data_IF_279889516168
#
_entry.id   IF_279889516168
#
_cell.length_a   1.000
_cell.length_b   1.000
_cell.length_c   1.000
_cell.angle_alpha   90.00
_cell.angle_beta   90.00
_cell.angle_gamma   90.00
#
_symmetry.space_group_name_H-M   'P 1'
#
loop_
_entity.id
_entity.type
_entity.pdbx_description
1 polymer ?
#
# COMPACT_ATOMS: atom_id res chain seq x y z
N UNK A 1 -14.81 8.02 4.36
CA UNK A 1 -14.38 6.26 4.82
C UNK A 1 -14.90 6.48 6.27
N UNK A 2 -15.03 7.85 7.25
CA UNK A 2 -14.97 7.66 8.60
C UNK A 2 -15.55 6.32 9.52
N UNK A 3 -16.74 5.89 8.97
CA UNK A 3 -17.93 5.26 9.46
C UNK A 3 -17.46 3.58 9.41
N UNK A 4 -15.89 3.78 8.29
CA UNK A 4 -15.87 1.73 8.13
C UNK A 4 -15.22 1.15 9.16
N UNK A 5 -14.26 1.90 10.26
CA UNK A 5 -14.13 1.26 11.10
C UNK A 5 -15.53 0.33 12.14
N UNK A 6 -16.85 1.20 12.01
CA UNK A 6 -17.49 0.87 13.03
C UNK A 6 -18.56 -0.46 12.38
N UNK A 7 -18.52 -0.09 10.95
CA UNK A 7 -19.36 -0.73 10.23
C UNK A 7 -18.71 -1.94 10.28
N UNK A 8 -17.26 -2.47 9.60
CA UNK A 8 -16.19 -3.91 9.62
C UNK A 8 -17.01 -4.48 10.95
N UNK A 9 -16.54 -3.05 12.47
CA UNK A 9 -16.91 -3.87 13.82
C UNK A 9 -18.12 -4.39 13.99
N UNK A 10 -19.41 -4.21 13.47
CA UNK A 10 -20.55 -3.96 14.16
C UNK A 10 -20.82 -5.42 12.79
N UNK A 11 -20.42 -6.19 11.78
CA UNK A 11 -20.47 -6.74 11.07
C UNK A 11 -19.42 -7.96 11.66
N UNK A 12 -18.43 -7.72 12.23
CA UNK A 12 -17.07 -8.48 11.91
C UNK A 12 -16.20 -8.39 13.07
N UNK A 13 -16.85 -8.09 14.03
CA UNK A 13 -16.16 -7.46 15.48
C UNK A 13 -14.87 -8.41 16.14
N UNK A 14 -14.44 -9.41 15.43
CA UNK A 14 -13.62 -10.20 15.72
C UNK A 14 -12.37 -10.60 14.96
N UNK A 15 -12.61 -9.39 13.77
CA UNK A 15 -11.99 -9.42 12.59
C UNK A 15 -10.51 -9.13 12.99
N UNK A 16 -9.57 -9.57 11.90
CA UNK A 16 -8.23 -9.68 12.18
C UNK A 16 -7.89 -8.56 11.03
N UNK A 17 -7.21 -7.53 11.18
CA UNK A 17 -6.78 -6.59 10.18
C UNK A 17 -5.50 -6.27 10.08
N UNK A 18 -5.08 -6.37 8.73
CA UNK A 18 -3.88 -6.14 8.06
C UNK A 18 -4.04 -4.83 7.24
N UNK A 19 -2.47 -4.14 7.82
CA UNK A 19 -2.27 -2.76 6.80
C UNK A 19 -0.89 -2.62 6.52
N UNK A 20 -0.79 -2.44 5.41
CA UNK A 20 1.12 -2.55 4.77
C UNK A 20 1.09 -0.46 4.59
N UNK A 21 2.18 -0.34 5.38
CA UNK A 21 2.76 1.04 4.96
C UNK A 21 4.85 1.31 4.17
N UNK A 22 4.66 2.23 3.91
CA UNK A 22 5.23 2.73 3.43
C UNK A 22 5.80 3.95 3.82
N UNK A 23 6.74 4.60 3.01
CA UNK A 23 7.19 6.13 3.73
C UNK A 23 6.23 6.92 3.40
N UNK A 24 5.67 8.06 4.09
CA UNK A 24 4.42 8.40 3.40
C UNK A 24 4.84 9.50 1.88
N UNK A 25 5.75 9.60 1.61
CA UNK A 25 6.38 10.29 1.00
C UNK A 25 6.79 9.68 -0.17
N UNK A 26 7.37 8.41 -0.33
CA UNK A 26 6.93 7.46 -1.42
C UNK A 26 5.27 7.21 -1.86
N UNK A 27 4.89 6.80 -0.64
CA UNK A 27 3.26 6.58 -0.99
C UNK A 27 2.60 7.96 -1.91
N UNK A 28 2.88 9.31 -1.25
CA UNK A 28 2.01 10.39 -2.04
C UNK A 28 3.06 10.35 -3.22
N UNK A 29 4.16 9.92 -3.75
CA UNK A 29 5.09 9.95 -5.10
C UNK A 29 4.35 9.06 -5.90
N UNK A 30 3.94 8.03 -5.31
CA UNK A 30 3.44 7.08 -6.03
C UNK A 30 2.06 6.98 -6.52
N UNK A 31 1.01 7.83 -5.47
CA UNK A 31 0.03 7.88 -5.76
C UNK A 31 -0.46 9.20 -6.84
N UNK A 32 0.70 10.27 -6.82
CA UNK A 32 0.78 11.19 -7.88
C UNK A 32 1.03 10.81 -9.27
N UNK A 33 2.21 9.75 -9.23
CA UNK A 33 2.16 8.92 -10.27
C UNK A 33 1.56 8.06 -11.39
N UNK A 34 0.64 7.38 -10.21
CA UNK A 34 -0.73 6.45 -10.56
C UNK A 34 -1.82 7.36 -11.26
N UNK A 35 -1.64 8.66 -10.62
CA UNK A 35 -3.19 9.56 -11.09
C UNK A 35 -2.25 9.79 -12.85
N UNK A 36 -0.93 10.58 -12.75
CA UNK A 36 -0.57 10.80 -14.08
C UNK A 36 -0.61 9.78 -15.25
N UNK A 37 -0.32 8.62 -14.63
CA UNK A 37 -0.42 7.11 -15.40
C UNK A 37 -1.96 7.07 -16.23
N UNK A 38 -2.77 7.62 -15.30
CA UNK A 38 -4.51 7.53 -15.86
C UNK A 38 -4.78 9.00 -16.75
N UNK A 39 -3.90 9.76 -17.25
CA UNK A 39 -3.98 10.74 -17.58
C UNK A 39 -4.95 11.74 -16.96
N UNK A 40 -4.39 12.12 -15.85
CA UNK A 40 -5.30 13.23 -14.91
C UNK A 40 -4.51 14.20 -15.18
N UNK A 41 -5.03 15.74 -15.69
CA UNK A 41 -4.84 16.96 -16.55
C UNK A 41 -4.29 17.22 -15.39
N UNK A 42 -4.36 17.78 -14.16
CA UNK A 42 -3.76 18.49 -13.02
C UNK A 42 -2.37 17.96 -13.15
N UNK A 43 -2.08 16.37 -12.62
CA UNK A 43 -1.13 15.37 -12.23
C UNK A 43 -0.41 15.70 -13.76
N UNK A 44 -0.61 15.69 -14.90
CA UNK A 44 0.18 16.17 -16.13
C UNK A 44 0.86 17.44 -16.54
N UNK A 45 0.44 18.46 -15.87
CA UNK A 45 0.35 19.70 -16.06
C UNK A 45 1.14 20.49 -14.72
N UNK A 46 0.78 19.93 -13.64
CA UNK A 46 1.65 19.90 -12.57
C UNK A 46 2.93 19.12 -11.87
N UNK A 47 4.13 19.50 -11.46
CA UNK A 47 5.30 18.91 -11.30
C UNK A 47 4.42 18.03 -9.80
N UNK A 48 5.49 17.14 -9.07
CA UNK A 48 4.94 17.04 -7.91
C UNK A 48 5.16 17.46 -6.84
N UNK A 49 6.13 18.40 -6.65
CA UNK A 49 6.76 19.57 -6.00
C UNK A 49 5.60 20.58 -5.77
N UNK A 50 5.24 21.04 -7.26
CA UNK A 50 4.22 21.95 -7.28
C UNK A 50 2.82 21.52 -6.46
N UNK A 51 2.68 20.25 -6.95
CA UNK A 51 1.13 19.26 -6.19
C UNK A 51 1.00 19.67 -4.75
N UNK A 52 2.30 19.07 -4.14
CA UNK A 52 2.46 18.86 -2.93
C UNK A 52 2.94 19.95 -2.16
N UNK A 53 3.52 21.12 -2.52
CA UNK A 53 3.47 22.50 -1.92
C UNK A 53 2.18 23.83 -2.24
N UNK A 54 1.36 23.19 -2.65
CA UNK A 54 0.66 23.97 -3.53
C UNK A 54 -0.24 24.89 -2.52
N UNK A 55 -0.74 25.91 -2.11
CA UNK A 55 -1.39 26.46 -1.02
C UNK A 55 -2.64 26.35 -1.08
N UNK A 56 -3.36 26.71 0.30
CA UNK A 56 -4.55 26.55 0.59
C UNK A 56 -5.10 27.68 -0.11
N UNK A 57 -4.78 28.37 -1.50
CA UNK A 57 -5.65 29.78 -2.39
C UNK A 57 -5.06 29.19 -3.29
N UNK A 58 -4.44 27.57 -3.58
CA UNK A 58 -4.29 27.73 -5.04
C UNK A 58 -5.95 26.92 -5.37
N UNK A 59 -5.85 26.76 -7.22
CA UNK A 59 -7.17 25.95 -7.83
C UNK A 59 -7.35 24.88 -6.95
N UNK A 60 -8.87 24.93 -7.11
CA UNK A 60 -9.51 23.67 -6.18
C UNK A 60 -9.16 22.01 -6.71
N UNK A 61 -8.73 22.26 -8.19
CA UNK A 61 -8.83 21.13 -8.63
C UNK A 61 -6.86 20.44 -7.91
N UNK A 62 -6.06 21.43 -8.14
CA UNK A 62 -4.79 21.14 -7.17
C UNK A 62 -4.57 20.90 -6.28
N UNK A 63 -5.11 21.09 -5.23
CA UNK A 63 -5.48 21.26 -3.79
C UNK A 63 -6.63 20.18 -3.76
N UNK A 64 -7.12 19.38 -4.47
CA UNK A 64 -8.01 17.82 -4.37
C UNK A 64 -6.97 16.88 -4.14
N UNK A 65 -5.92 17.01 -5.73
CA UNK A 65 -4.66 16.36 -6.04
C UNK A 65 -3.59 16.33 -4.72
N UNK A 66 -3.50 17.28 -4.46
CA UNK A 66 -2.75 17.64 -3.27
C UNK A 66 -3.26 17.00 -1.80
N UNK A 67 -4.32 16.91 -1.73
CA UNK A 67 -4.82 16.24 -0.51
C UNK A 67 -5.03 15.22 -0.83
N UNK A 68 -5.03 13.95 -1.78
CA UNK A 68 -4.85 12.73 -2.19
C UNK A 68 -3.71 12.00 -2.20
N UNK A 69 -2.56 12.87 -2.46
CA UNK A 69 -1.43 12.74 -2.34
C UNK A 69 -0.78 12.76 -0.78
N UNK A 70 -1.58 13.52 0.26
CA UNK A 70 -0.70 13.62 1.56
C UNK A 70 -1.81 12.82 2.33
N UNK A 71 -2.63 13.50 2.42
CA UNK A 71 -3.96 13.32 3.63
C UNK A 71 -3.81 11.11 4.06
N UNK A 72 -3.50 10.90 2.95
CA UNK A 72 -4.08 9.36 3.39
C UNK A 72 -2.57 8.70 4.12
N UNK A 73 -1.50 9.91 3.68
CA UNK A 73 -0.61 9.30 4.18
C UNK A 73 -0.19 9.83 5.90
N UNK A 74 -1.09 10.29 6.56
CA UNK A 74 -1.23 10.51 7.73
C UNK A 74 -2.04 9.24 8.76
N UNK A 75 -1.02 8.06 8.56
CA UNK A 75 -1.20 6.84 9.03
C UNK A 75 -1.46 6.73 10.17
N UNK A 76 -0.80 7.50 11.43
CA UNK A 76 -1.70 7.54 12.79
C UNK A 76 -3.00 7.86 13.38
N UNK A 77 -3.23 8.94 12.63
CA UNK A 77 -5.39 9.16 12.46
C UNK A 77 -5.52 8.65 11.57
N UNK A 78 -4.85 7.47 11.17
CA UNK A 78 -6.16 6.58 10.37
C UNK A 78 -6.01 5.28 11.23
N UNK A 79 -4.69 4.92 11.48
CA UNK A 79 -4.63 3.38 12.90
C UNK A 79 -5.92 4.30 13.85
N UNK A 80 -5.81 5.17 14.81
CA UNK A 80 -6.45 5.56 16.02
C UNK A 80 -7.93 5.65 15.65
N UNK A 81 -8.59 5.55 14.35
CA UNK A 81 -9.96 5.28 14.27
C UNK A 81 -9.87 3.77 14.31
N UNK A 82 -9.24 3.14 13.81
CA UNK A 82 -9.70 1.87 13.45
C UNK A 82 -9.28 1.26 15.26
N UNK A 83 -8.46 1.80 15.97
CA UNK A 83 -8.03 1.09 17.16
C UNK A 83 -9.18 1.76 18.21
N UNK A 84 -10.30 2.67 18.06
CA UNK A 84 -11.75 2.66 18.46
C UNK A 84 -12.27 1.62 18.54
N UNK A 85 -12.41 1.12 17.69
CA UNK A 85 -13.34 -0.44 17.53
C UNK A 85 -12.23 -1.63 17.84
N UNK A 86 -10.99 -2.11 17.04
CA UNK A 86 -10.74 -2.96 17.35
C UNK A 86 -9.45 -2.80 18.16
N UNK A 87 -9.00 -4.19 18.74
CA UNK A 87 -8.03 -3.69 19.64
C UNK A 87 -6.33 -3.83 19.46
N UNK A 88 -5.76 -3.48 19.74
CA UNK A 88 -4.10 -3.29 18.72
C UNK A 88 -3.93 -4.91 18.42
N UNK A 89 -4.01 -5.87 19.35
CA UNK A 89 -3.73 -7.59 19.14
C UNK A 89 -4.68 -7.70 17.98
N UNK A 90 -5.68 -7.37 17.41
CA UNK A 90 -6.28 -7.74 16.08
C UNK A 90 -6.02 -6.73 14.73
N UNK A 91 -4.78 -6.21 15.21
CA UNK A 91 -4.18 -5.49 13.87
C UNK A 91 -2.72 -5.76 13.55
N UNK A 92 -2.50 -6.36 12.17
CA UNK A 92 -0.84 -6.47 12.15
C UNK A 92 -0.36 -5.70 10.95
N UNK A 93 0.58 -5.01 11.27
CA UNK A 93 1.12 -3.52 10.58
C UNK A 93 2.35 -4.42 9.99
N UNK A 94 2.29 -4.23 8.62
CA UNK A 94 3.50 -4.35 7.36
C UNK A 94 4.19 -3.42 7.37
N UNK A 95 5.78 -3.71 7.46
CA UNK A 95 6.39 -2.55 6.58
C UNK A 95 6.40 -2.79 5.19
N UNK A 96 6.36 -2.19 4.09
CA UNK A 96 5.44 -2.59 2.70
C UNK A 96 6.77 -2.10 2.33
N UNK A 97 8.33 -2.04 2.66
CA UNK A 97 9.47 -1.91 1.77
C UNK A 97 10.16 -3.11 2.69
N UNK A 98 9.69 -4.19 3.43
CA UNK A 98 10.28 -5.72 3.87
C UNK A 98 9.52 -6.22 2.80
N UNK A 99 8.15 -6.37 3.08
CA UNK A 99 7.29 -7.02 1.97
C UNK A 99 7.64 -6.75 0.65
N UNK A 100 8.18 -5.84 -0.25
CA UNK A 100 9.15 -5.49 -1.08
C UNK A 100 10.31 -6.52 -1.25
N UNK A 101 11.31 -6.07 -0.35
CA UNK A 101 12.30 -7.10 -0.64
C UNK A 101 12.82 -8.14 0.17
N UNK A 102 11.94 -8.98 1.21
CA UNK A 102 11.60 -10.15 1.66
C UNK A 102 10.83 -10.32 1.87
N UNK A 103 9.84 -10.44 0.73
CA UNK A 103 8.29 -11.13 1.14
C UNK A 103 7.50 -12.55 1.82
N UNK A 104 9.24 -13.11 1.39
CA UNK A 104 8.95 -14.68 2.54
C UNK A 104 8.71 -14.70 4.17
N UNK A 105 9.27 -13.66 4.61
CA UNK A 105 9.42 -13.61 5.99
C UNK A 105 8.58 -12.65 6.33
N UNK A 106 8.09 -11.31 5.81
CA UNK A 106 6.38 -10.76 6.23
C UNK A 106 5.22 -11.81 5.83
N UNK A 107 5.36 -13.06 4.89
CA UNK A 107 4.06 -13.55 4.67
C UNK A 107 4.07 -14.77 5.54
N UNK A 108 5.40 -14.95 6.31
CA UNK A 108 5.88 -16.45 7.25
C UNK A 108 4.72 -15.40 8.78
N UNK A 109 5.27 -13.93 9.06
CA UNK A 109 4.40 -13.38 10.01
C UNK A 109 3.24 -13.06 9.92
N UNK A 110 2.63 -12.93 8.59
CA UNK A 110 0.84 -12.51 8.28
C UNK A 110 0.65 -13.52 8.77
N UNK A 111 1.13 -15.23 8.25
CA UNK A 111 0.32 -16.60 8.64
C UNK A 111 0.43 -16.98 9.99
N UNK A 112 1.30 -16.50 10.62
CA UNK A 112 1.41 -16.54 12.20
C UNK A 112 0.51 -15.50 12.87
N UNK A 113 0.18 -14.69 12.77
CA UNK A 113 -0.81 -13.57 12.87
C UNK A 113 -2.10 -14.07 12.54
N UNK A 114 -2.58 -14.70 11.61
CA UNK A 114 -3.56 -15.33 11.05
C UNK A 114 -3.65 -17.09 11.61
N UNK A 115 -2.87 -17.20 12.25
CA UNK A 115 -3.00 -18.87 12.68
C UNK A 115 -2.92 -19.76 11.77
N UNK A 116 -2.37 -19.75 10.02
CA UNK A 116 -2.71 -20.51 9.48
C UNK A 116 -2.48 -22.19 9.47
N UNK A 117 -2.32 -23.02 9.28
CA UNK A 117 -2.48 -24.37 9.90
C UNK A 117 -2.72 -25.37 8.62
N UNK A 118 -1.85 -25.21 7.74
CA UNK A 118 -0.11 -26.10 8.34
C UNK A 118 0.24 -24.25 7.37
N UNK A 119 1.11 -24.69 7.64
CA UNK A 119 1.63 -23.13 7.06
C UNK A 119 2.61 -23.60 6.03
N UNK A 120 2.21 -22.44 4.69
CA UNK A 120 2.36 -22.21 3.51
C UNK A 120 4.18 -21.89 3.30
N UNK A 121 4.74 -22.78 2.45
CA UNK A 121 6.31 -22.47 2.20
C UNK A 121 6.33 -21.68 1.09
N UNK A 122 6.36 -20.33 0.99
CA UNK A 122 6.77 -19.06 0.10
C UNK A 122 8.02 -19.24 -0.43
N UNK A 123 8.44 -19.89 0.40
CA UNK A 123 10.17 -19.79 -0.13
C UNK A 123 10.36 -20.56 -1.72
N UNK A 124 9.18 -21.58 -1.55
CA UNK A 124 9.18 -22.39 -3.08
C UNK A 124 8.47 -21.80 -3.77
N UNK A 125 7.10 -20.58 -3.42
CA UNK A 125 6.33 -20.40 -4.35
C UNK A 125 6.83 -18.89 -4.96
N UNK A 126 7.94 -18.19 -3.90
CA UNK A 126 8.23 -16.80 -4.44
C UNK A 126 9.96 -16.80 -5.05
N UNK A 127 10.12 -15.99 -5.96
CA UNK A 127 11.46 -15.57 -6.76
C UNK A 127 11.57 -14.29 -6.98
N UNK A 128 12.47 -13.64 -6.70
CA UNK A 128 13.34 -12.48 -7.36
C UNK A 128 13.28 -12.40 -8.75
N UNK A 129 12.44 -11.59 -9.78
CA UNK A 129 12.87 -11.62 -11.06
C UNK A 129 13.38 -10.33 -11.26
N UNK A 130 15.08 -10.07 -11.63
CA UNK A 130 15.71 -8.74 -11.28
C UNK A 130 15.12 -8.01 -13.05
N UNK A 131 14.69 -8.77 -13.91
CA UNK A 131 14.02 -7.91 -15.15
C UNK A 131 13.04 -6.71 -14.16
N UNK A 132 12.21 -7.70 -13.57
CA UNK A 132 10.91 -6.98 -12.94
C UNK A 132 11.49 -6.44 -11.77
N UNK A 133 12.18 -6.68 -11.00
CA UNK A 133 13.11 -5.69 -10.10
C UNK A 133 11.93 -6.21 -8.76
N UNK A 134 10.94 -6.93 -8.60
CA UNK A 134 10.84 -7.69 -7.65
C UNK A 134 10.04 -9.22 -7.59
N UNK A 135 10.26 -10.08 -6.23
CA UNK A 135 9.30 -11.06 -6.09
C UNK A 135 8.26 -11.48 -6.92
N UNK A 136 8.10 -12.61 -7.58
CA UNK A 136 7.10 -13.13 -8.10
C UNK A 136 6.50 -14.07 -8.31
N UNK A 137 5.48 -14.91 -8.37
CA UNK A 137 4.76 -16.23 -7.84
C UNK A 137 5.89 -16.93 -8.76
N UNK A 138 6.24 -18.31 -8.36
CA UNK A 138 6.35 -19.62 -9.14
C UNK A 138 5.45 -20.00 -9.53
N UNK A 139 5.14 -20.60 -10.76
CA UNK A 139 4.11 -21.33 -11.67
C UNK A 139 4.38 -22.63 -11.80
N UNK A 140 5.13 -23.37 -12.43
CA UNK A 140 6.01 -24.36 -12.91
C UNK A 140 7.43 -24.35 -13.50
N UNK A 141 8.21 -25.13 -12.25
CA UNK A 141 9.81 -24.98 -12.60
C UNK A 141 10.22 -23.66 -12.18
N UNK A 142 10.70 -23.13 -13.34
CA UNK A 142 11.54 -21.86 -13.30
C UNK A 142 10.84 -20.26 -14.11
N UNK A 143 9.48 -21.00 -14.21
CA UNK A 143 8.39 -19.98 -15.33
C UNK A 143 7.88 -18.94 -13.77
N UNK A 144 8.17 -17.50 -13.79
CA UNK A 144 7.37 -16.99 -12.80
C UNK A 144 6.45 -15.89 -13.45
N UNK A 145 5.36 -15.95 -12.61
CA UNK A 145 4.04 -15.03 -12.81
C UNK A 145 4.14 -13.80 -12.38
N UNK A 146 4.81 -12.61 -12.40
CA UNK A 146 5.06 -11.29 -12.23
C UNK A 146 3.88 -10.37 -11.91
N UNK A 147 3.35 -9.59 -10.63
CA UNK A 147 2.26 -8.96 -11.38
C UNK A 147 2.72 -7.61 -12.41
N UNK A 148 1.04 -7.21 -12.72
CA UNK A 148 1.16 -6.71 -14.18
C UNK A 148 1.92 -5.39 -14.02
N UNK A 149 1.90 -4.99 -15.59
CA UNK A 149 2.61 -3.50 -15.96
C UNK A 149 2.08 -2.03 -14.82
N UNK A 150 1.10 -2.19 -14.20
CA UNK A 150 1.01 -1.44 -13.36
C UNK A 150 1.10 -1.14 -11.89
N UNK A 151 1.71 -2.55 -11.56
CA UNK A 151 2.80 -2.69 -10.54
C UNK A 151 3.96 -2.63 -10.69
N UNK A 152 4.32 -1.49 -9.95
CA UNK A 152 6.48 -1.15 -10.00
C UNK A 152 6.73 -0.55 -11.23
N UNK A 153 6.01 0.08 -11.64
CA UNK A 153 6.46 1.34 -12.79
C UNK A 153 7.37 2.01 -12.06
N UNK A 154 8.71 1.94 -13.26
CA UNK A 154 9.52 2.77 -12.99
C UNK A 154 9.31 4.05 -14.01
N UNK A 155 9.22 5.10 -12.89
CA UNK A 155 9.01 6.67 -13.36
C UNK A 155 10.58 7.33 -12.77
N UNK A 156 10.81 8.01 -14.09
CA UNK A 156 11.99 9.13 -14.16
C UNK A 156 11.99 9.72 -12.46
N UNK A 157 13.41 10.11 -12.35
CA UNK A 157 13.24 10.35 -10.84
C UNK A 157 12.97 12.36 -10.97
#
# INVERSE_FOLDING_TARGET
GELVPKRVHALLPHAKLITILISPAKRAYSWYQHTKAHGDIIANNYSFHQVITASDTAPKPLRDLRNRCLNPGKYAQHLERWMTYFLPQALHIIDGEELKSNPIEVMNEVQKFLKITPVFNYTEHLRFDPKKGFFCQVVNGDHTKCLGRSKGRQYPP
#
